data_IF_624588007039
#
_entry.id   IF_624588007039
#
_cell.length_a   1.000
_cell.length_b   1.000
_cell.length_c   1.000
_cell.angle_alpha   90.00
_cell.angle_beta   90.00
_cell.angle_gamma   90.00
#
_symmetry.space_group_name_H-M   'P 1'
#
loop_
_entity.id
_entity.type
_entity.pdbx_description
1 polymer ?
#
# COMPACT_ATOMS: atom_id res chain seq x y z
N UNK A 1 5.55 19.94 9.74
CA UNK A 1 5.84 19.34 9.20
C UNK A 1 5.57 18.11 9.22
N UNK A 2 4.17 18.53 8.15
CA UNK A 2 2.94 16.97 8.17
C UNK A 2 3.97 15.76 7.21
N UNK A 3 3.82 14.53 7.96
CA UNK A 3 4.61 13.75 6.96
C UNK A 3 3.38 12.85 6.52
N UNK A 4 3.29 12.34 5.19
CA UNK A 4 1.87 11.60 4.26
C UNK A 4 2.38 10.32 4.27
N UNK A 5 2.38 9.25 4.35
CA UNK A 5 2.20 8.25 3.93
C UNK A 5 1.43 7.85 3.09
N UNK A 6 2.05 7.22 1.61
CA UNK A 6 0.52 6.44 0.69
C UNK A 6 1.10 4.92 1.21
N UNK A 7 -0.21 4.78 1.45
CA UNK A 7 -0.38 2.82 1.46
C UNK A 7 -0.73 2.19 0.25
N UNK A 8 0.09 1.59 -0.21
CA UNK A 8 -0.44 0.48 -0.96
C UNK A 8 -1.05 -0.70 -0.55
N UNK A 9 -2.15 -1.18 -0.86
CA UNK A 9 -2.49 -2.60 -0.57
C UNK A 9 -1.29 -3.79 -1.16
N UNK A 10 -1.77 -4.96 -0.55
CA UNK A 10 -1.19 -6.03 -1.54
C UNK A 10 -2.52 -6.02 -2.79
N UNK A 11 -1.92 -5.68 -3.39
CA UNK A 11 -2.99 -5.53 -5.29
C UNK A 11 -2.28 -7.50 -5.85
N UNK A 12 -2.94 -8.07 -5.82
CA UNK A 12 -3.03 -9.55 -6.42
C UNK A 12 -2.32 -9.30 -7.91
N UNK A 13 -3.03 -8.35 -8.69
CA UNK A 13 -2.83 -8.12 -10.37
C UNK A 13 -1.18 -7.93 -10.62
N UNK A 14 -0.89 -6.98 -9.58
CA UNK A 14 0.43 -7.11 -9.79
C UNK A 14 1.78 -7.21 -8.68
N UNK A 15 1.03 -8.41 -7.98
CA UNK A 15 2.10 -9.02 -7.04
C UNK A 15 2.58 -9.85 -7.50
N UNK A 16 3.92 -9.37 -7.91
CA UNK A 16 5.68 -10.00 -8.45
C UNK A 16 6.76 -9.96 -6.93
N UNK A 17 6.79 -11.60 -6.47
CA UNK A 17 7.83 -11.50 -6.10
C UNK A 17 9.30 -11.09 -6.50
N UNK A 18 9.96 -10.55 -5.50
CA UNK A 18 11.84 -10.12 -6.30
C UNK A 18 12.50 -10.12 -5.41
N UNK A 19 13.59 -9.39 -5.38
CA UNK A 19 14.80 -9.80 -4.60
C UNK A 19 14.52 -8.90 -3.18
N UNK A 20 13.80 -7.75 -3.04
CA UNK A 20 13.31 -7.09 -2.10
C UNK A 20 11.73 -7.28 -1.62
N UNK A 21 10.76 -8.46 -2.33
CA UNK A 21 9.34 -8.81 -1.43
C UNK A 21 9.64 -10.47 -1.20
N UNK A 22 10.38 -10.76 -0.04
CA UNK A 22 10.08 -12.44 0.36
C UNK A 22 9.09 -12.79 0.33
N UNK A 23 7.86 -12.05 0.56
CA UNK A 23 6.65 -12.61 1.33
C UNK A 23 5.70 -12.62 0.48
N UNK A 24 5.16 -14.19 0.43
CA UNK A 24 3.75 -14.62 -0.70
C UNK A 24 2.67 -13.40 -0.67
N UNK A 25 1.88 -13.31 -1.94
CA UNK A 25 0.76 -12.45 -1.62
C UNK A 25 0.19 -12.53 -0.57
N UNK A 26 -0.41 -14.31 -0.07
CA UNK A 26 -1.62 -14.64 1.44
C UNK A 26 -0.95 -13.95 2.53
N UNK A 27 0.73 -14.38 2.65
CA UNK A 27 1.54 -13.90 3.72
C UNK A 27 1.20 -12.08 4.01
N UNK A 28 1.50 -11.54 2.62
CA UNK A 28 1.38 -10.32 2.86
C UNK A 28 0.30 -9.85 3.31
N UNK A 29 -1.21 -9.80 2.47
CA UNK A 29 -2.49 -9.86 3.03
C UNK A 29 -2.94 -10.30 4.38
N UNK A 30 -1.62 -11.23 5.12
CA UNK A 30 -2.41 -11.65 6.38
C UNK A 30 -1.49 -10.85 7.32
N UNK A 31 -0.17 -9.84 6.97
CA UNK A 31 0.19 -9.08 7.59
C UNK A 31 0.01 -7.97 7.25
N UNK A 32 -0.71 -7.37 6.43
CA UNK A 32 -1.19 -6.27 6.56
C UNK A 32 -1.75 -5.26 7.29
N UNK A 33 -3.38 -5.87 7.93
CA UNK A 33 -3.84 -4.92 8.89
C UNK A 33 -2.95 -4.83 9.82
N UNK A 34 -1.89 -5.70 10.68
CA UNK A 34 -0.78 -5.00 11.54
C UNK A 34 0.07 -4.09 11.24
N UNK A 35 0.55 -3.90 10.07
CA UNK A 35 1.00 -2.90 9.65
C UNK A 35 0.19 -1.39 9.63
N UNK A 36 -1.24 -1.71 9.04
CA UNK A 36 -2.34 -0.69 8.83
C UNK A 36 -2.08 0.11 11.02
N UNK A 37 -2.66 -0.69 11.23
CA UNK A 37 -2.56 -0.50 12.82
C UNK A 37 -1.16 0.18 13.32
N UNK A 38 -0.53 0.05 13.26
CA UNK A 38 1.27 0.74 13.55
C UNK A 38 1.02 2.18 13.05
N UNK A 39 0.48 1.93 11.56
CA UNK A 39 0.30 3.49 11.31
C UNK A 39 -0.79 4.76 11.12
N UNK A 40 -2.04 3.42 11.82
CA UNK A 40 -3.21 4.40 12.27
C UNK A 40 -2.73 5.25 13.78
N UNK A 41 -2.29 4.22 15.05
CA UNK A 41 -1.36 4.85 16.19
C UNK A 41 -0.69 6.02 15.76
N UNK A 42 -0.16 6.13 14.86
CA UNK A 42 1.07 7.44 14.31
C UNK A 42 -0.37 8.55 14.01
N UNK A 43 0.52 9.79 14.31
CA UNK A 43 0.31 11.08 14.10
C UNK A 43 0.38 11.21 12.89
N UNK A 44 0.48 10.44 11.59
CA UNK A 44 1.38 10.37 10.12
C UNK A 44 -0.14 10.16 9.78
N UNK A 45 -0.52 11.20 8.05
CA UNK A 45 -1.54 11.11 7.64
C UNK A 45 -1.34 10.12 6.37
N UNK A 46 -2.17 8.61 6.75
CA UNK A 46 -2.33 8.00 5.73
C UNK A 46 -3.41 7.69 4.76
N UNK A 47 -2.86 7.68 3.61
CA UNK A 47 -3.25 7.81 2.17
C UNK A 47 -3.54 6.49 1.26
N UNK A 48 -4.60 5.78 1.28
CA UNK A 48 -4.41 4.67 0.95
C UNK A 48 -5.18 4.77 -0.73
N UNK A 49 -4.21 4.01 -1.34
CA UNK A 49 -3.96 4.00 -3.10
C UNK A 49 -4.92 3.17 -3.67
N UNK A 50 -6.06 3.75 -4.91
CA UNK A 50 -6.99 2.85 -4.50
C UNK A 50 -6.32 1.67 -5.66
N UNK A 51 -6.53 0.28 -5.73
CA UNK A 51 -5.82 -0.95 -6.88
C UNK A 51 -7.50 -0.89 -7.62
N UNK A 52 -7.16 0.43 -8.25
CA UNK A 52 -7.80 0.45 -10.02
C UNK A 52 -6.31 -0.23 -11.10
N UNK A 53 -7.19 -0.10 -11.90
CA UNK A 53 -6.52 -0.76 -13.47
C UNK A 53 -5.14 0.18 -13.63
N UNK A 54 -3.88 0.07 -14.15
CA UNK A 54 -2.59 0.72 -14.02
C UNK A 54 -3.05 2.40 -14.87
N UNK A 55 -4.25 1.99 -16.26
CA UNK A 55 -4.37 3.48 -17.00
C UNK A 55 -5.00 3.91 -16.12
N UNK A 56 -5.59 3.83 -14.46
CA UNK A 56 -6.43 5.01 -13.73
C UNK A 56 -5.48 5.41 -12.80
N UNK A 57 -4.02 4.83 -12.60
CA UNK A 57 -3.06 5.29 -12.01
C UNK A 57 -3.10 6.73 -11.61
N UNK A 58 -2.70 7.57 -13.02
CA UNK A 58 -1.96 8.44 -13.45
C UNK A 58 -2.48 9.71 -13.19
N UNK A 59 -4.17 9.64 -12.63
CA UNK A 59 -4.78 10.54 -12.24
C UNK A 59 -4.61 10.64 -10.89
N UNK A 60 -4.17 9.98 -9.78
CA UNK A 60 -4.39 9.45 -8.47
C UNK A 60 -3.14 10.53 -7.89
N UNK A 61 -2.19 10.82 -8.79
CA UNK A 61 -1.37 11.37 -8.01
C UNK A 61 -1.60 12.94 -8.82
N UNK A 62 -1.66 13.50 -9.02
CA UNK A 62 -2.31 14.92 -10.22
C UNK A 62 -3.28 15.79 -9.60
N UNK A 63 -3.34 15.56 -8.33
CA UNK A 63 -4.58 16.84 -7.11
C UNK A 63 -4.04 17.21 -6.41
#
# INVERSE_FOLDING_TARGET
MIMIWYFFPSWKDIYIKDKNRVEEYEEATRISPFIDKVYEESSILKIKVPCTSINKKSGFYIK
#
